data_IF_340939150592
#
_entry.id   IF_340939150592
#
_cell.length_a   1.000
_cell.length_b   1.000
_cell.length_c   1.000
_cell.angle_alpha   90.00
_cell.angle_beta   90.00
_cell.angle_gamma   90.00
#
_symmetry.space_group_name_H-M   'P 1'
#
loop_
_entity.id
_entity.type
_entity.pdbx_description
1 polymer ?
#
# COMPACT_ATOMS: atom_id res chain seq x y z
N UNK A 1 -17.46 -48.73 24.05
CA UNK A 1 -17.71 -48.89 22.70
C UNK A 1 -19.06 -47.64 23.01
N UNK A 2 -18.91 -46.42 22.93
CA UNK A 2 -19.51 -45.00 22.51
C UNK A 2 -20.22 -45.26 20.91
N UNK A 3 -21.21 -45.34 21.43
CA UNK A 3 -22.35 -45.02 20.37
C UNK A 3 -22.66 -44.16 19.81
N UNK A 4 -22.19 -43.43 19.27
CA UNK A 4 -22.25 -41.97 18.51
C UNK A 4 -22.72 -41.70 17.92
N UNK A 5 -24.24 -41.93 17.95
CA UNK A 5 -25.15 -41.20 16.79
C UNK A 5 -25.08 -40.18 15.82
N UNK A 6 -24.81 -39.84 15.31
CA UNK A 6 -24.68 -38.69 14.34
C UNK A 6 -25.70 -38.14 13.26
N UNK A 7 -25.94 -37.43 13.52
CA UNK A 7 -27.31 -36.98 13.42
C UNK A 7 -26.77 -35.70 12.07
N UNK A 8 -27.13 -35.48 10.39
CA UNK A 8 -26.77 -34.65 9.50
C UNK A 8 -27.89 -34.25 9.07
N UNK A 9 -27.69 -32.84 9.84
CA UNK A 9 -29.09 -31.41 9.16
C UNK A 9 -29.00 -30.57 8.59
N UNK A 10 -29.94 -29.95 7.98
CA UNK A 10 -29.54 -28.82 7.32
C UNK A 10 -30.91 -27.63 7.73
N UNK A 11 -30.24 -26.12 7.54
CA UNK A 11 -31.07 -25.23 7.83
C UNK A 11 -30.30 -24.02 6.38
N UNK A 12 -31.73 -22.85 6.55
CA UNK A 12 -31.26 -22.18 5.16
C UNK A 12 -29.87 -21.48 5.23
N UNK A 13 -29.06 -21.87 4.63
CA UNK A 13 -27.38 -21.51 4.97
C UNK A 13 -27.07 -22.02 5.88
N UNK A 14 -26.96 -23.37 6.16
CA UNK A 14 -26.11 -23.89 7.14
C UNK A 14 -26.40 -25.61 6.98
N UNK A 15 -25.21 -26.02 7.18
CA UNK A 15 -25.21 -27.80 7.85
C UNK A 15 -24.74 -28.18 9.05
N UNK A 16 -25.03 -29.00 9.36
CA UNK A 16 -24.69 -29.22 11.06
C UNK A 16 -24.68 -30.50 11.23
N UNK A 17 -23.67 -30.78 11.70
CA UNK A 17 -23.80 -32.43 12.25
C UNK A 17 -23.73 -32.20 13.92
N UNK A 18 -24.79 -33.45 14.20
CA UNK A 18 -24.81 -33.37 16.39
C UNK A 18 -24.32 -34.97 16.43
N UNK A 19 -23.89 -34.81 17.60
CA UNK A 19 -23.63 -36.31 18.53
C UNK A 19 -23.96 -35.86 19.81
N UNK A 20 -24.84 -37.02 20.43
CA UNK A 20 -24.53 -37.13 21.99
C UNK A 20 -23.45 -38.14 23.00
N UNK A 21 -22.77 -37.72 23.52
CA UNK A 21 -21.75 -38.28 24.02
C UNK A 21 -21.95 -38.58 25.71
N UNK A 22 -21.61 -39.49 26.25
CA UNK A 22 -21.69 -39.37 27.92
C UNK A 22 -19.95 -39.76 28.26
N UNK A 23 -19.91 -38.86 28.64
CA UNK A 23 -17.99 -38.54 29.43
C UNK A 23 -17.74 -38.43 30.67
N UNK A 24 -17.01 -39.76 30.84
CA UNK A 24 -16.96 -39.64 32.52
C UNK A 24 -16.12 -38.70 33.24
N UNK A 25 -16.07 -38.41 34.38
CA UNK A 25 -15.17 -37.61 34.91
C UNK A 25 -13.87 -37.91 35.05
N UNK A 26 -12.72 -37.08 34.67
CA UNK A 26 -11.20 -37.12 34.24
C UNK A 26 -11.47 -37.87 32.87
N UNK A 27 -11.98 -38.04 32.23
CA UNK A 27 -12.24 -38.57 30.86
C UNK A 27 -12.22 -37.05 29.85
N UNK A 28 -11.38 -37.33 28.83
CA UNK A 28 -11.27 -36.72 27.75
C UNK A 28 -12.16 -36.57 26.12
N UNK A 29 -12.47 -35.89 25.74
CA UNK A 29 -13.35 -35.91 24.35
C UNK A 29 -12.57 -35.02 23.54
N UNK A 30 -12.12 -35.49 22.62
CA UNK A 30 -11.32 -34.43 21.29
C UNK A 30 -12.28 -34.42 20.17
N UNK A 31 -12.33 -33.49 19.41
CA UNK A 31 -12.91 -33.33 18.35
C UNK A 31 -12.17 -32.36 17.19
N UNK A 32 -11.58 -33.39 16.31
CA UNK A 32 -11.43 -32.92 14.88
C UNK A 32 -12.13 -31.85 13.73
N UNK A 33 -12.12 -31.05 13.75
CA UNK A 33 -12.20 -30.03 12.49
C UNK A 33 -11.65 -29.95 11.38
N UNK A 34 -11.66 -30.46 10.18
CA UNK A 34 -11.17 -30.42 9.03
C UNK A 34 -11.77 -29.54 7.93
N UNK A 35 -11.46 -28.31 7.39
CA UNK A 35 -12.22 -27.56 6.64
C UNK A 35 -11.33 -27.16 5.05
N UNK A 36 -11.68 -27.43 3.90
CA UNK A 36 -10.99 -26.41 2.44
C UNK A 36 -12.15 -26.14 2.24
N UNK A 37 -11.30 -25.05 1.76
CA UNK A 37 -12.27 -23.72 0.84
C UNK A 37 -11.47 -23.76 -0.41
N UNK A 38 -12.47 -24.06 -1.67
CA UNK A 38 -12.21 -23.43 -2.74
C UNK A 38 -13.16 -22.73 -3.33
N UNK A 39 -12.21 -21.43 -4.31
CA UNK A 39 -13.33 -20.85 -5.22
C UNK A 39 -12.76 -21.02 -6.73
N UNK A 40 -13.41 -20.35 -8.07
CA UNK A 40 -13.13 -20.54 -9.22
C UNK A 40 -12.13 -19.53 -9.78
N UNK A 41 -11.34 -19.39 -8.37
CA UNK A 41 -9.81 -18.12 -8.67
C UNK A 41 -8.79 -18.58 -8.15
N UNK A 42 -9.28 -20.20 -7.68
CA UNK A 42 -7.56 -20.78 -6.99
C UNK A 42 -6.79 -21.15 -8.09
N UNK A 43 -5.65 -21.42 -7.98
CA UNK A 43 -5.19 -21.94 -8.88
C UNK A 43 -5.25 -22.76 -9.72
N UNK A 44 -5.88 -23.78 -9.22
CA UNK A 44 -6.02 -25.05 -9.50
C UNK A 44 -7.15 -24.93 -11.24
N UNK A 45 -7.90 -23.95 -10.63
CA UNK A 45 -8.49 -23.72 -12.22
C UNK A 45 -8.37 -22.59 -13.10
N UNK A 46 -7.23 -22.46 -12.93
CA UNK A 46 -6.69 -20.77 -13.52
C UNK A 46 -6.56 -21.20 -15.24
N UNK A 47 -6.90 -20.59 -16.42
CA UNK A 47 -7.17 -20.86 -17.41
C UNK A 47 -8.24 -21.53 -18.09
N UNK A 48 -9.32 -22.03 -16.97
CA UNK A 48 -10.62 -22.28 -17.60
C UNK A 48 -10.97 -21.31 -17.70
N UNK A 49 -12.07 -21.49 -19.34
CA UNK A 49 -12.95 -20.48 -18.98
C UNK A 49 -14.70 -20.80 -18.38
N UNK A 50 -14.47 -21.69 -18.24
CA UNK A 50 -15.82 -22.20 -17.83
C UNK A 50 -15.65 -23.38 -16.62
N UNK A 51 -15.60 -23.29 -14.94
CA UNK A 51 -15.61 -24.31 -14.05
C UNK A 51 -16.80 -24.74 -13.77
N UNK A 52 -17.14 -26.04 -13.43
CA UNK A 52 -18.60 -26.29 -12.93
C UNK A 52 -18.76 -26.34 -11.83
N UNK A 53 -19.54 -26.10 -10.60
CA UNK A 53 -19.69 -26.70 -9.37
C UNK A 53 -19.69 -27.86 -8.60
N UNK A 54 -19.08 -29.12 -10.04
CA UNK A 54 -19.28 -30.20 -9.62
C UNK A 54 -17.15 -30.50 -9.58
N UNK A 55 -16.92 -29.38 -10.34
CA UNK A 55 -15.59 -29.61 -10.33
C UNK A 55 -14.80 -28.74 -9.14
N UNK A 56 -15.71 -27.85 -8.89
CA UNK A 56 -14.85 -27.11 -8.05
C UNK A 56 -14.75 -27.96 -6.05
N UNK A 57 -16.37 -28.73 -6.11
CA UNK A 57 -17.00 -29.64 -5.25
C UNK A 57 -15.85 -30.92 -5.41
N UNK A 58 -15.84 -31.79 -6.56
CA UNK A 58 -14.55 -32.81 -6.44
C UNK A 58 -13.11 -32.34 -5.74
N UNK A 59 -12.81 -31.08 -6.28
CA UNK A 59 -11.26 -30.75 -5.78
C UNK A 59 -11.50 -30.62 -4.53
N UNK A 60 -12.83 -29.57 -3.92
CA UNK A 60 -12.72 -29.56 -2.05
C UNK A 60 -12.68 -30.46 -1.45
N UNK A 61 -13.62 -31.63 -2.43
CA UNK A 61 -14.05 -33.24 -1.26
C UNK A 61 -12.37 -34.19 -1.24
N UNK A 62 -12.36 -34.04 -2.37
CA UNK A 62 -10.23 -34.87 -2.93
C UNK A 62 -9.13 -34.45 -1.88
N UNK A 63 -9.15 -33.07 -1.97
CA UNK A 63 -8.32 -32.83 -0.69
C UNK A 63 -8.88 -32.88 0.54
N UNK A 64 -9.71 -32.86 0.99
CA UNK A 64 -10.39 -32.82 2.44
C UNK A 64 -9.97 -34.33 2.59
N UNK A 65 -10.06 -35.16 1.36
CA UNK A 65 -10.16 -36.49 2.11
C UNK A 65 -8.65 -36.52 2.49
N UNK A 66 -8.02 -36.13 1.15
CA UNK A 66 -6.25 -36.28 1.68
C UNK A 66 -5.45 -35.90 3.13
N UNK A 67 -6.45 -34.42 3.66
CA UNK A 67 -5.99 -34.28 4.74
C UNK A 67 -6.52 -34.98 6.06
N UNK A 68 -7.80 -35.61 5.63
CA UNK A 68 -8.55 -36.65 6.57
C UNK A 68 -7.40 -37.80 6.96
N UNK A 69 -6.94 -38.25 6.09
CA UNK A 69 -6.13 -39.80 5.48
C UNK A 69 -4.50 -39.05 6.53
N UNK A 70 -3.97 -37.81 6.50
CA UNK A 70 -2.78 -37.37 7.23
C UNK A 70 -3.02 -37.69 8.44
N UNK A 71 -3.80 -36.57 8.70
CA UNK A 71 -4.24 -36.21 10.25
C UNK A 71 -4.15 -35.16 11.35
N UNK A 72 -4.96 -34.53 11.67
CA UNK A 72 -4.57 -33.16 12.35
C UNK A 72 -2.85 -33.07 13.15
N UNK A 73 -2.56 -34.37 13.45
CA UNK A 73 -1.16 -33.90 14.40
C UNK A 73 0.19 -34.00 13.45
N UNK A 74 -0.13 -34.48 12.26
CA UNK A 74 0.98 -34.46 11.03
C UNK A 74 0.91 -33.44 10.54
N UNK A 75 -0.67 -32.43 9.97
CA UNK A 75 -0.97 -31.28 9.22
C UNK A 75 -0.13 -30.92 10.62
N UNK A 76 -0.39 -30.31 12.13
CA UNK A 76 -0.10 -28.84 13.12
C UNK A 76 1.78 -28.92 13.10
N UNK A 77 2.15 -30.35 13.04
CA UNK A 77 3.61 -30.12 12.53
C UNK A 77 4.05 -30.13 11.72
N UNK A 78 3.55 -30.36 10.60
CA UNK A 78 4.10 -29.53 9.29
C UNK A 78 3.31 -28.01 9.40
N UNK A 79 2.90 -27.63 9.84
CA UNK A 79 2.59 -26.35 10.02
C UNK A 79 3.88 -25.40 10.82
N UNK A 80 3.64 -26.04 12.12
CA UNK A 80 5.00 -26.12 13.01
C UNK A 80 6.23 -25.54 12.23
N UNK A 81 6.72 -26.64 11.75
CA UNK A 81 7.75 -26.92 11.09
C UNK A 81 8.20 -25.72 9.80
N UNK A 82 6.67 -25.26 9.32
CA UNK A 82 6.91 -24.45 8.79
C UNK A 82 6.93 -22.65 8.98
N UNK A 83 6.57 -22.57 10.15
CA UNK A 83 6.59 -21.25 10.88
C UNK A 83 8.04 -21.41 11.45
N UNK A 84 8.77 -22.64 12.13
CA UNK A 84 9.69 -22.35 12.72
C UNK A 84 11.35 -22.32 11.46
N UNK A 85 10.76 -22.46 10.10
CA UNK A 85 11.12 -22.14 9.26
C UNK A 85 11.55 -20.77 8.90
N UNK A 86 10.15 -20.35 9.13
CA UNK A 86 10.26 -18.48 8.88
C UNK A 86 10.93 -17.55 9.64
N UNK A 87 10.58 -18.15 11.03
CA UNK A 87 11.26 -17.38 12.20
C UNK A 87 12.62 -17.23 11.57
N UNK A 88 13.24 -18.13 11.59
CA UNK A 88 14.78 -18.43 11.40
C UNK A 88 15.38 -17.54 10.33
N UNK A 89 14.32 -16.80 9.47
CA UNK A 89 14.59 -15.70 8.47
C UNK A 89 14.15 -14.75 8.98
N UNK A 90 12.99 -14.44 9.40
CA UNK A 90 12.63 -13.06 10.23
C UNK A 90 12.78 -12.71 11.04
N UNK A 91 13.14 -13.28 12.28
CA UNK A 91 13.22 -12.91 13.64
C UNK A 91 13.75 -11.77 14.01
N UNK A 92 13.57 -10.97 14.86
CA UNK A 92 14.25 -9.51 14.99
C UNK A 92 14.36 -9.88 16.32
N UNK A 93 15.54 -10.10 17.31
CA UNK A 93 15.56 -10.18 18.36
C UNK A 93 16.27 -8.70 18.96
N UNK A 94 15.48 -8.19 20.21
CA UNK A 94 15.47 -7.01 20.67
C UNK A 94 16.33 -7.19 21.91
N UNK A 95 17.06 -6.04 22.49
CA UNK A 95 17.87 -6.12 24.29
C UNK A 95 16.73 -5.39 24.51
N UNK A 96 15.55 -5.34 25.10
CA UNK A 96 14.72 -4.30 25.87
C UNK A 96 13.45 -5.13 25.79
N UNK A 97 12.53 -4.09 26.50
CA UNK A 97 11.67 -4.58 27.03
C UNK A 97 10.70 -5.95 26.54
N UNK A 98 10.45 -6.84 27.27
CA UNK A 98 9.99 -8.51 26.56
C UNK A 98 8.19 -7.40 25.76
N UNK A 99 7.62 -6.70 25.83
CA UNK A 99 6.67 -6.11 25.31
C UNK A 99 6.85 -5.78 23.81
N UNK A 100 7.90 -4.96 23.75
CA UNK A 100 8.64 -4.96 22.36
C UNK A 100 8.95 -5.93 21.67
N UNK A 101 9.55 -6.94 22.57
CA UNK A 101 9.92 -8.06 21.80
C UNK A 101 8.49 -8.50 20.97
N UNK A 102 7.56 -9.34 21.96
CA UNK A 102 6.01 -9.22 21.94
C UNK A 102 5.41 -8.80 20.40
N UNK A 103 6.09 -7.21 20.47
CA UNK A 103 5.36 -5.88 19.78
C UNK A 103 5.62 -6.38 17.89
N UNK A 104 6.98 -6.37 18.13
CA UNK A 104 7.78 -6.83 16.64
C UNK A 104 7.30 -7.96 15.97
N UNK A 105 7.25 -9.25 17.01
CA UNK A 105 7.14 -10.57 16.67
C UNK A 105 5.70 -10.50 16.06
N UNK A 106 4.64 -10.00 16.68
CA UNK A 106 3.32 -9.50 16.33
C UNK A 106 3.11 -9.37 14.99
N UNK A 107 3.65 -8.14 14.47
CA UNK A 107 3.42 -7.24 13.41
C UNK A 107 3.95 -8.65 12.49
N UNK A 108 5.10 -8.54 12.59
CA UNK A 108 5.60 -9.85 11.68
C UNK A 108 5.07 -11.00 11.28
N UNK A 109 4.80 -11.32 12.13
CA UNK A 109 3.54 -12.37 12.39
C UNK A 109 2.16 -12.24 11.69
N UNK A 110 1.80 -11.14 11.50
CA UNK A 110 1.08 -10.19 10.67
C UNK A 110 1.28 -10.44 8.85
N UNK A 111 2.37 -9.86 9.24
CA UNK A 111 2.68 -9.61 7.94
C UNK A 111 2.71 -10.89 6.83
N UNK A 112 3.56 -11.75 7.46
CA UNK A 112 3.47 -12.88 6.57
C UNK A 112 2.23 -13.89 6.56
N UNK A 113 1.68 -13.84 7.83
CA UNK A 113 0.23 -14.76 7.63
C UNK A 113 -0.74 -14.19 6.18
N UNK A 114 -0.63 -12.72 6.20
CA UNK A 114 -1.32 -12.17 5.47
C UNK A 114 -0.94 -12.05 4.18
N UNK A 115 0.39 -12.42 3.67
CA UNK A 115 0.92 -12.48 2.48
C UNK A 115 0.58 -13.27 1.58
N UNK A 116 -0.21 -12.91 0.32
CA UNK A 116 -0.54 -14.48 -0.46
C UNK A 116 0.48 -14.78 -1.06
N UNK A 117 0.99 -15.41 -1.39
CA UNK A 117 2.58 -16.59 -1.65
C UNK A 117 1.71 -17.42 -2.76
N UNK A 118 0.48 -17.87 -2.87
CA UNK A 118 0.29 -18.43 -3.87
C UNK A 118 -0.17 -18.27 -5.32
N UNK A 119 -0.44 -16.95 -5.39
CA UNK A 119 -1.06 -16.25 -6.53
C UNK A 119 -0.47 -14.80 -7.02
N UNK A 120 0.30 -14.50 -7.61
CA UNK A 120 0.79 -12.99 -8.57
C UNK A 120 -0.11 -12.00 -8.59
N UNK A 121 -1.70 -12.72 -8.84
CA UNK A 121 -2.80 -11.32 -8.99
C UNK A 121 -3.41 -11.31 -7.34
N UNK A 122 -2.85 -11.49 -7.02
CA UNK A 122 -3.23 -10.86 -5.48
C UNK A 122 -2.24 -9.90 -4.68
N UNK A 123 -2.34 -9.29 -3.60
CA UNK A 123 -1.64 -8.23 -3.29
C UNK A 123 -2.64 -8.61 -2.01
N UNK A 124 -1.63 -7.50 -0.58
CA UNK A 124 -1.60 -7.46 0.77
C UNK A 124 -2.41 -5.98 0.74
N UNK A 125 -3.72 -6.32 1.33
CA UNK A 125 -4.83 -5.56 1.67
C UNK A 125 -4.86 -4.26 3.18
N UNK A 126 -4.98 -3.40 2.86
CA UNK A 126 -4.61 -2.16 4.45
C UNK A 126 -5.19 -2.99 5.58
N UNK A 127 -6.01 -3.66 5.64
CA UNK A 127 -6.74 -4.72 6.39
C UNK A 127 -6.25 -6.77 6.65
N UNK A 128 -5.34 -6.49 5.59
CA UNK A 128 -5.02 -8.05 5.25
C UNK A 128 -6.42 -8.89 5.10
N UNK A 129 -6.59 -9.89 5.86
CA UNK A 129 -7.68 -11.04 6.35
C UNK A 129 -8.52 -10.74 7.61
N UNK A 130 -8.06 -9.67 8.17
CA UNK A 130 -8.72 -9.38 9.73
C UNK A 130 -10.06 -9.05 9.68
N UNK A 131 -10.73 -9.00 8.90
CA UNK A 131 -12.53 -7.98 8.93
C UNK A 131 -12.23 -7.15 7.26
N UNK A 132 -13.88 -6.83 7.54
CA UNK A 132 -14.57 -5.96 5.95
C UNK A 132 -13.79 -4.75 6.35
N UNK A 133 -13.14 -3.88 7.39
CA UNK A 133 -12.59 -2.59 6.84
C UNK A 133 -11.61 -2.59 5.59
N UNK A 134 -11.65 -1.40 5.12
CA UNK A 134 -11.25 -1.28 3.64
C UNK A 134 -11.23 -2.19 2.50
N UNK A 135 -12.44 -3.54 3.01
CA UNK A 135 -13.03 -3.95 1.94
C UNK A 135 -12.14 -5.31 1.26
N UNK A 136 -11.34 -5.16 1.82
CA UNK A 136 -10.09 -6.12 1.53
C UNK A 136 -9.14 -5.22 0.09
N UNK A 137 -9.36 -3.77 0.19
CA UNK A 137 -8.57 -2.90 -1.09
C UNK A 137 -7.31 -3.10 -0.71
N UNK A 138 -6.25 -3.05 -1.78
CA UNK A 138 -4.79 -2.72 -2.14
C UNK A 138 -4.71 -1.26 -2.34
N UNK A 139 -3.65 -0.84 -1.28
CA UNK A 139 -3.57 0.76 -1.16
C UNK A 139 -2.03 1.36 -1.13
N UNK A 140 -0.97 2.16 -1.46
CA UNK A 140 0.23 1.98 -1.72
C UNK A 140 0.74 2.41 0.25
N UNK A 141 -0.27 1.47 0.85
CA UNK A 141 0.32 0.43 2.39
C UNK A 141 1.11 -0.25 1.71
N UNK A 142 0.58 -1.23 0.85
CA UNK A 142 1.02 -2.31 0.44
C UNK A 142 2.74 -1.74 -0.40
N UNK A 143 3.03 -1.01 -1.42
CA UNK A 143 3.86 -0.74 -1.58
C UNK A 143 5.14 -0.29 -0.55
N UNK A 144 5.16 1.29 0.14
CA UNK A 144 5.58 1.59 1.15
C UNK A 144 5.64 1.39 2.21
N UNK A 145 5.36 0.20 2.55
CA UNK A 145 4.65 0.35 4.08
C UNK A 145 5.34 -1.34 4.31
N UNK A 146 5.03 -2.34 3.92
CA UNK A 146 5.00 -3.42 4.12
C UNK A 146 5.55 -4.19 3.04
N UNK A 147 5.98 -3.80 1.61
CA UNK A 147 6.69 -4.17 0.78
C UNK A 147 8.45 -4.03 1.08
N UNK A 148 9.04 -3.05 1.65
CA UNK A 148 10.22 -3.31 2.31
C UNK A 148 11.04 -4.35 3.06
N UNK A 149 9.92 -4.77 4.31
CA UNK A 149 10.44 -5.31 4.59
C UNK A 149 10.07 -6.79 3.95
N UNK A 150 9.60 -7.31 3.06
CA UNK A 150 9.47 -8.43 1.43
C UNK A 150 10.65 -8.66 0.77
N UNK A 151 11.10 -7.22 0.63
CA UNK A 151 12.43 -7.39 -0.38
C UNK A 151 13.89 -7.62 0.29
N UNK A 152 14.12 -7.21 1.41
CA UNK A 152 15.21 -7.70 2.07
C UNK A 152 14.60 -8.94 3.45
N UNK A 153 13.71 -9.49 3.14
CA UNK A 153 13.10 -10.67 3.55
C UNK A 153 13.25 -11.94 2.91
N UNK A 154 12.25 -11.94 1.80
CA UNK A 154 11.96 -12.78 0.88
C UNK A 154 11.84 -11.82 -0.95
N UNK A 155 12.87 -11.55 -1.32
CA UNK A 155 12.69 -10.94 -2.74
C UNK A 155 11.45 -11.48 -3.93
N UNK A 156 11.48 -12.84 -3.91
CA UNK A 156 10.91 -13.35 -4.94
C UNK A 156 9.23 -13.31 -4.90
N UNK A 157 9.20 -12.97 -3.51
CA UNK A 157 7.75 -12.99 -3.20
C UNK A 157 7.00 -11.44 -2.82
N UNK A 158 8.39 -10.29 -2.47
CA UNK A 158 8.25 -9.07 -2.88
C UNK A 158 7.82 -8.72 -4.63
N UNK A 159 8.42 -9.55 -5.19
CA UNK A 159 8.13 -9.62 -6.58
C UNK A 159 6.97 -9.81 -7.00
N UNK A 160 6.39 -10.79 -6.46
CA UNK A 160 5.19 -11.49 -6.90
C UNK A 160 4.07 -10.27 -6.60
N UNK A 161 4.53 -9.90 -5.59
CA UNK A 161 3.27 -8.60 -4.72
C UNK A 161 3.48 -7.28 -6.06
N UNK A 162 4.74 -6.90 -6.62
CA UNK A 162 4.92 -5.93 -7.91
C UNK A 162 4.08 -6.76 -9.20
N UNK A 163 4.01 -7.68 -9.55
CA UNK A 163 3.25 -8.08 -10.58
C UNK A 163 2.13 -8.13 -10.48
N UNK A 164 1.38 -7.99 -9.13
CA UNK A 164 0.01 -7.50 -9.53
C UNK A 164 -0.29 -6.28 -9.50
N UNK A 165 0.42 -5.73 -9.78
CA UNK A 165 0.44 -4.15 -10.63
C UNK A 165 0.38 -4.38 -11.91
N UNK A 166 1.52 -5.11 -12.09
CA UNK A 166 1.66 -5.12 -13.71
C UNK A 166 0.45 -5.78 -14.41
N UNK A 167 -0.58 -6.80 -13.89
CA UNK A 167 -1.24 -7.76 -14.04
C UNK A 167 -2.65 -6.36 -14.01
N UNK A 168 -2.24 -5.62 -13.26
CA UNK A 168 -3.48 -4.10 -13.63
C UNK A 168 -3.42 -2.98 -14.27
N UNK A 169 -2.33 -2.96 -15.40
CA UNK A 169 -1.81 -1.77 -15.88
C UNK A 169 -3.17 -1.73 -16.53
N UNK A 170 -3.54 -2.20 -17.40
CA UNK A 170 -4.57 -1.76 -18.12
C UNK A 170 -5.55 -1.48 -17.56
N UNK A 171 -6.12 -1.76 -16.18
CA UNK A 171 -7.08 -1.28 -15.52
C UNK A 171 -6.59 0.47 -15.41
N UNK A 172 -5.50 0.43 -14.94
CA UNK A 172 -4.53 1.82 -14.59
C UNK A 172 -4.77 2.75 -16.10
N UNK A 173 -4.45 2.21 -17.03
CA UNK A 173 -4.40 2.91 -18.30
C UNK A 173 -5.64 3.43 -18.49
N UNK A 174 -7.40 2.96 -18.63
CA UNK A 174 -8.57 3.07 -18.61
C UNK A 174 -9.16 3.92 -17.77
N UNK A 175 -8.50 4.08 -16.46
CA UNK A 175 -8.45 4.95 -15.32
C UNK A 175 -7.97 6.57 -15.51
N UNK A 176 -6.69 6.08 -16.28
CA UNK A 176 -6.15 7.91 -16.50
C UNK A 176 -6.99 8.16 -18.53
N UNK A 177 -7.59 7.61 -18.99
CA UNK A 177 -8.50 8.02 -20.21
C UNK A 177 -9.65 8.50 -19.46
N UNK A 178 -10.31 7.63 -18.79
CA UNK A 178 -11.72 7.58 -18.15
C UNK A 178 -11.76 9.51 -17.35
N UNK A 179 -9.89 9.61 -16.76
CA UNK A 179 -10.17 11.04 -16.26
C UNK A 179 -9.45 12.38 -17.47
N UNK A 180 -9.46 11.99 -18.68
CA UNK A 180 -8.76 13.11 -19.66
C UNK A 180 -7.08 12.73 -19.51
N UNK A 181 -6.32 11.58 -19.15
CA UNK A 181 -5.11 11.48 -19.13
C UNK A 181 -4.44 10.44 -19.88
N UNK A 182 -3.34 10.76 -20.79
CA UNK A 182 -2.81 9.81 -20.71
C UNK A 182 -1.81 8.85 -19.90
N UNK A 183 -1.13 7.39 -20.55
CA UNK A 183 -0.40 6.43 -19.61
C UNK A 183 -1.11 5.52 -18.98
N UNK A 184 -0.83 5.46 -17.46
CA UNK A 184 -1.27 4.66 -16.28
C UNK A 184 -1.63 5.70 -15.26
N UNK A 185 -2.31 5.64 -14.75
CA UNK A 185 -3.31 6.13 -13.23
C UNK A 185 -3.56 4.95 -12.28
N UNK A 186 -2.52 4.86 -11.72
CA UNK A 186 -3.02 2.98 -10.75
C UNK A 186 -4.30 4.02 -9.65
N UNK A 187 -5.39 3.14 -9.70
CA UNK A 187 -6.36 3.22 -8.75
C UNK A 187 -5.50 3.65 -7.50
N UNK A 188 -6.63 4.69 -6.36
CA UNK A 188 -6.24 4.84 -5.21
C UNK A 188 -6.70 3.32 -4.37
N UNK A 189 -7.71 2.91 -4.25
CA UNK A 189 -7.95 1.28 -4.01
C UNK A 189 -8.14 0.50 -5.56
N UNK A 190 -7.21 -0.63 -4.91
CA UNK A 190 -7.97 -1.22 -6.01
C UNK A 190 -8.21 -2.96 -5.04
N UNK A 191 -8.86 -3.51 -6.26
CA UNK A 191 -9.02 -4.80 -6.11
C UNK A 191 -8.40 -5.86 -6.80
N UNK A 192 -9.71 -6.29 -7.99
CA UNK A 192 -9.51 -7.86 -8.78
C UNK A 192 -9.65 -7.72 -9.86
N UNK A 193 -10.16 -6.62 -10.46
CA UNK A 193 -10.12 -5.98 -11.93
C UNK A 193 -9.29 -4.88 -11.92
N UNK A 194 -8.14 -4.50 -11.30
CA UNK A 194 -7.38 -3.31 -11.06
C UNK A 194 -8.55 -1.92 -11.90
N UNK A 195 -9.27 -1.84 -11.71
CA UNK A 195 -10.24 -0.51 -11.66
C UNK A 195 -10.41 0.23 -10.24
N UNK A 196 -10.56 1.41 -10.65
CA UNK A 196 -10.76 2.26 -8.75
C UNK A 196 -12.14 2.11 -7.97
N UNK A 197 -11.84 1.30 -7.03
CA UNK A 197 -13.03 1.07 -6.60
C UNK A 197 -13.55 1.72 -5.15
N UNK A 198 -12.55 2.53 -4.77
CA UNK A 198 -12.85 4.20 -3.80
C UNK A 198 -14.04 4.08 -3.55
N UNK A 199 -14.84 4.10 -2.27
CA UNK A 199 -16.47 4.61 -2.49
C UNK A 199 -16.53 6.28 -2.50
N UNK A 200 -17.46 6.25 -3.04
CA UNK A 200 -17.47 7.88 -3.27
C UNK A 200 -17.86 8.35 -2.53
N UNK A 201 -18.64 7.72 -1.51
CA UNK A 201 -19.68 8.80 -0.20
C UNK A 201 -18.48 7.59 0.94
N UNK A 202 -18.43 8.38 1.81
CA UNK A 202 -18.00 7.75 3.55
C UNK A 202 -19.16 8.05 4.44
N UNK A 203 -18.81 8.35 5.73
CA UNK A 203 -19.74 8.22 7.00
C UNK A 203 -20.36 9.50 6.93
N UNK A 204 -20.54 9.93 8.16
CA UNK A 204 -22.12 10.82 8.10
C UNK A 204 -21.14 11.78 8.61
N UNK A 205 -21.31 13.52 8.17
CA UNK A 205 -20.74 14.75 8.90
C UNK A 205 -21.70 14.77 10.19
N UNK A 206 -20.93 15.12 11.37
CA UNK A 206 -21.86 14.80 12.28
C UNK A 206 -22.88 16.14 12.71
N UNK A 207 -22.18 17.18 12.20
CA UNK A 207 -22.66 18.46 12.15
C UNK A 207 -24.12 18.63 11.04
N UNK A 208 -23.97 18.07 9.84
CA UNK A 208 -24.94 18.26 8.86
C UNK A 208 -25.69 17.30 8.55
N UNK A 209 -25.63 15.82 9.27
CA UNK A 209 -26.33 14.57 9.01
C UNK A 209 -26.08 14.07 7.55
N UNK A 210 -25.18 14.40 6.75
CA UNK A 210 -25.36 14.27 5.04
C UNK A 210 -23.93 13.51 5.01
N UNK A 211 -23.80 12.68 4.04
CA UNK A 211 -22.60 11.76 3.90
C UNK A 211 -21.91 12.28 3.14
N UNK A 212 -20.18 12.00 3.61
CA UNK A 212 -19.10 12.82 3.57
C UNK A 212 -18.92 12.25 1.97
N UNK A 213 -18.66 12.98 0.90
CA UNK A 213 -17.83 12.79 0.04
C UNK A 213 -16.26 12.04 -0.04
N UNK A 214 -16.16 11.21 -0.74
CA UNK A 214 -14.62 10.76 -0.59
C UNK A 214 -13.88 11.39 -1.52
N UNK A 215 -12.20 11.84 -1.37
CA UNK A 215 -12.35 12.51 -2.98
C UNK A 215 -10.41 11.89 -3.22
N UNK A 216 -10.22 10.68 -2.80
CA UNK A 216 -8.71 9.83 -2.54
C UNK A 216 -9.05 9.48 -3.49
N UNK A 217 -10.04 8.69 -4.46
CA UNK A 217 -10.11 7.80 -5.63
C UNK A 217 -9.62 8.96 -6.85
N UNK A 218 -10.23 10.14 -6.65
CA UNK A 218 -9.80 10.70 -7.75
C UNK A 218 -8.66 11.82 -7.58
N UNK A 219 -8.20 12.14 -6.29
CA UNK A 219 -7.24 13.57 -6.65
C UNK A 219 -6.00 13.20 -5.73
N UNK A 220 -5.95 11.83 -4.85
CA UNK A 220 -4.96 11.09 -3.73
C UNK A 220 -4.18 10.24 -5.35
N UNK A 221 -3.21 10.92 -6.37
CA UNK A 221 -2.80 10.25 -7.42
C UNK A 221 -1.71 10.02 -7.26
N UNK A 222 -0.91 10.39 -6.12
CA UNK A 222 0.90 10.01 -5.81
C UNK A 222 1.08 8.50 -5.52
N UNK A 223 0.04 7.35 -5.70
CA UNK A 223 0.08 5.94 -5.81
C UNK A 223 0.81 5.68 -6.70
N UNK A 224 0.37 6.25 -7.97
CA UNK A 224 0.72 5.95 -9.22
C UNK A 224 2.65 6.25 -8.85
N UNK A 225 2.67 7.02 -8.30
CA UNK A 225 4.60 6.97 -8.28
C UNK A 225 4.92 6.18 -7.20
N UNK A 226 4.07 6.15 -6.12
CA UNK A 226 4.67 5.01 -5.48
C UNK A 226 4.79 3.59 -5.60
N UNK A 227 4.11 3.38 -6.68
CA UNK A 227 4.36 1.30 -7.27
C UNK A 227 5.31 1.99 -7.70
N UNK A 228 6.23 3.18 -8.51
CA UNK A 228 7.59 3.21 -9.03
C UNK A 228 8.81 3.38 -8.61
N UNK A 229 8.37 3.93 -6.85
CA UNK A 229 9.15 4.34 -6.00
C UNK A 229 9.74 2.94 -5.54
N UNK A 230 8.55 2.09 -5.19
CA UNK A 230 8.89 0.20 -4.92
C UNK A 230 9.76 -0.44 -5.91
N UNK A 231 9.17 -0.28 -7.44
CA UNK A 231 10.01 -1.12 -8.10
C UNK A 231 11.42 -0.34 -8.46
N UNK A 232 11.83 0.49 -7.92
CA UNK A 232 12.79 1.47 -8.24
C UNK A 232 13.80 0.33 -7.02
N UNK A 233 12.97 0.67 -6.04
CA UNK A 233 13.52 -0.11 -4.22
C UNK A 233 13.96 -1.43 -4.58
N UNK A 234 12.65 -2.48 -5.33
CA UNK A 234 13.39 -3.46 -5.52
C UNK A 234 14.29 -4.11 -6.47
N UNK A 235 14.34 -3.25 -7.26
CA UNK A 235 15.44 -3.60 -8.26
C UNK A 235 16.50 -2.91 -7.87
N UNK A 236 16.90 -2.17 -7.20
CA UNK A 236 18.11 -1.60 -6.24
C UNK A 236 18.86 -2.85 -5.21
N UNK A 237 17.90 -3.25 -4.52
CA UNK A 237 18.01 -4.38 -3.65
C UNK A 237 18.49 -5.71 -4.35
N UNK A 238 17.59 -5.79 -5.21
CA UNK A 238 18.10 -7.26 -5.93
C UNK A 238 19.00 -7.54 -7.46
N UNK A 239 19.04 -6.34 -7.94
CA UNK A 239 19.17 -6.36 -9.13
C UNK A 239 18.60 -7.38 -10.28
N UNK A 240 17.11 -7.38 -10.15
CA UNK A 240 16.86 -8.03 -10.87
C UNK A 240 16.18 -7.79 -12.33
N UNK A 241 17.03 -7.45 -13.35
CA UNK A 241 16.93 -6.81 -14.24
C UNK A 241 15.79 -7.41 -15.34
N UNK A 242 15.43 -8.81 -14.88
CA UNK A 242 14.52 -9.98 -16.10
C UNK A 242 13.43 -9.11 -15.46
N UNK A 243 12.72 -9.03 -14.18
CA UNK A 243 12.25 -7.95 -13.75
C UNK A 243 11.04 -6.89 -14.67
N UNK A 244 12.25 -6.19 -14.37
CA UNK A 244 12.65 -4.50 -14.90
C UNK A 244 12.53 -4.82 -16.74
N UNK A 245 13.04 -5.57 -17.45
CA UNK A 245 12.91 -6.07 -19.00
C UNK A 245 11.25 -6.26 -19.25
N UNK A 246 10.68 -6.86 -18.34
CA UNK A 246 9.44 -7.81 -18.47
C UNK A 246 8.51 -7.32 -18.12
N UNK A 247 8.65 -6.14 -17.09
CA UNK A 247 7.73 -5.76 -16.26
C UNK A 247 7.74 -3.77 -16.16
N UNK A 248 9.01 -3.98 -15.26
CA UNK A 248 9.36 -2.60 -14.74
C UNK A 248 9.37 -1.57 -15.55
N UNK A 249 10.12 -1.47 -16.40
CA UNK A 249 10.19 -0.38 -17.52
C UNK A 249 8.95 -0.02 -17.78
N UNK A 250 7.71 -1.13 -18.84
CA UNK A 250 6.69 -0.25 -19.02
C UNK A 250 5.89 0.18 -18.35
N UNK A 251 5.90 -0.36 -16.61
CA UNK A 251 5.17 0.46 -15.70
C UNK A 251 5.33 1.96 -15.38
N UNK A 252 7.05 2.15 -15.51
CA UNK A 252 7.82 3.37 -15.32
C UNK A 252 7.30 4.58 -16.64
N UNK A 253 7.12 3.80 -17.82
CA UNK A 253 6.86 4.62 -18.82
C UNK A 253 5.68 5.29 -19.02
N UNK A 254 4.42 3.76 -19.06
CA UNK A 254 3.11 4.37 -19.06
C UNK A 254 2.85 5.15 -17.68
N UNK A 255 3.44 5.23 -16.87
CA UNK A 255 2.80 6.43 -15.44
C UNK A 255 3.60 7.36 -15.42
N UNK A 256 4.88 7.37 -16.02
CA UNK A 256 5.22 8.66 -16.30
C UNK A 256 4.87 9.22 -17.50
N UNK A 257 4.20 8.91 -18.79
CA UNK A 257 3.35 9.01 -19.23
C UNK A 257 2.09 10.01 -18.90
N UNK A 258 1.67 9.39 -18.18
CA UNK A 258 0.46 10.01 -17.03
C UNK A 258 0.70 11.18 -16.49
N UNK A 259 1.70 11.59 -15.42
CA UNK A 259 2.55 12.36 -15.05
C UNK A 259 2.83 13.48 -15.92
N UNK A 260 2.85 13.54 -17.23
CA UNK A 260 3.45 14.46 -17.62
C UNK A 260 2.30 14.52 -18.99
N UNK A 261 1.52 14.02 -18.79
CA UNK A 261 -0.34 14.13 -19.25
C UNK A 261 -0.90 15.29 -18.54
N UNK A 262 -0.66 15.24 -16.94
CA UNK A 262 -1.29 15.47 -15.77
C UNK A 262 -0.69 16.80 -15.52
N UNK A 263 0.44 17.50 -16.08
CA UNK A 263 1.14 18.64 -15.36
C UNK A 263 0.66 19.69 -16.39
N UNK A 264 0.53 20.92 -15.30
CA UNK A 264 -0.11 22.02 -16.08
C UNK A 264 0.57 23.36 -16.49
N UNK A 265 0.84 23.25 -17.12
CA UNK A 265 2.23 24.26 -17.39
C UNK A 265 1.17 25.53 -17.18
N UNK A 266 2.26 26.81 -16.51
CA UNK A 266 1.92 27.96 -15.91
C UNK A 266 3.14 29.03 -16.53
N UNK A 267 2.67 29.43 -17.50
CA UNK A 267 3.08 30.32 -18.82
C UNK A 267 3.92 31.75 -17.86
N UNK A 268 3.46 32.13 -16.73
CA UNK A 268 3.78 33.79 -16.05
C UNK A 268 4.75 33.63 -15.08
N UNK A 269 4.86 31.79 -14.58
CA UNK A 269 6.37 31.44 -13.92
C UNK A 269 7.24 30.56 -14.51
N UNK A 270 7.03 30.11 -15.51
CA UNK A 270 7.96 28.89 -16.67
C UNK A 270 7.91 27.96 -15.93
N UNK A 271 6.47 27.31 -15.51
CA UNK A 271 7.07 26.62 -14.75
C UNK A 271 5.58 25.31 -14.78
N UNK A 272 5.57 24.10 -14.18
CA UNK A 272 4.91 22.94 -14.54
C UNK A 272 3.96 22.78 -13.02
N UNK A 273 2.88 22.84 -12.88
CA UNK A 273 2.31 22.66 -11.33
C UNK A 273 1.12 21.37 -10.97
N UNK A 274 1.18 20.91 -10.32
CA UNK A 274 -0.48 19.76 -10.17
C UNK A 274 -0.84 20.29 -9.41
N UNK A 275 -2.38 20.43 -9.71
CA UNK A 275 -2.80 21.53 -9.17
C UNK A 275 -4.46 20.29 -8.50
N UNK A 276 -5.50 20.76 -7.81
CA UNK A 276 -6.75 19.92 -7.48
C UNK A 276 -6.15 18.20 -7.19
N UNK A 277 -5.15 18.43 -6.25
CA UNK A 277 -4.73 17.03 -5.61
C UNK A 277 -5.07 16.80 -3.71
N UNK A 278 -4.68 15.38 -3.89
CA UNK A 278 -4.61 15.55 -2.08
C UNK A 278 -3.52 14.89 -2.36
N UNK A 279 -2.86 15.30 -0.99
CA UNK A 279 -1.51 14.30 -0.48
C UNK A 279 -1.37 13.47 0.37
N UNK A 280 -0.25 12.85 0.86
CA UNK A 280 -0.75 11.58 2.31
C UNK A 280 -1.19 12.44 3.34
N UNK A 281 -1.28 13.70 3.44
CA UNK A 281 -2.47 13.82 4.16
C UNK A 281 -3.31 14.42 4.06
N UNK A 282 -4.68 13.13 4.18
CA UNK A 282 -5.94 13.27 3.61
C UNK A 282 -6.80 14.03 4.27
N UNK A 283 -6.17 15.41 5.42
CA UNK A 283 -7.14 16.22 5.97
C UNK A 283 -7.07 17.31 4.96
N UNK A 284 -6.43 17.72 3.71
CA UNK A 284 -5.77 18.47 2.77
C UNK A 284 -6.49 18.07 1.22
N UNK A 285 -7.71 18.76 0.83
CA UNK A 285 -8.23 18.05 -0.51
C UNK A 285 -8.14 19.31 -1.03
N UNK A 286 -8.10 19.22 -2.43
CA UNK A 286 -8.31 19.99 -3.46
C UNK A 286 -7.47 21.06 -3.23
N UNK A 287 -6.31 20.55 -2.94
CA UNK A 287 -5.00 21.52 -2.97
C UNK A 287 -4.24 21.70 -4.36
N UNK A 288 -3.09 22.82 -3.95
CA UNK A 288 -2.47 23.31 -4.83
C UNK A 288 -1.09 22.90 -5.05
N UNK A 289 0.05 21.95 -5.51
CA UNK A 289 1.24 21.96 -5.73
C UNK A 289 1.82 21.22 -4.49
N UNK A 290 1.34 19.99 -3.74
CA UNK A 290 1.59 19.08 -2.56
C UNK A 290 2.89 18.58 -3.15
N UNK A 291 3.75 19.13 -1.94
CA UNK A 291 5.06 19.30 -2.16
C UNK A 291 5.62 17.82 -2.58
N UNK A 292 5.13 16.96 -1.49
CA UNK A 292 5.24 15.53 -1.99
C UNK A 292 5.13 15.01 -3.01
N UNK A 293 3.97 14.93 -3.48
CA UNK A 293 3.16 14.87 -4.99
C UNK A 293 4.51 15.39 -6.26
N UNK A 294 4.81 17.10 -5.92
CA UNK A 294 5.75 17.22 -6.83
C UNK A 294 6.57 16.71 -6.96
N UNK A 295 7.12 16.97 -5.69
CA UNK A 295 8.94 15.83 -5.63
C UNK A 295 8.94 14.72 -6.05
N UNK A 296 7.64 13.46 -5.67
CA UNK A 296 7.60 12.18 -6.16
C UNK A 296 7.74 12.25 -8.05
N UNK A 297 6.88 12.83 -8.12
CA UNK A 297 6.71 12.89 -9.83
C UNK A 297 7.60 13.34 -10.41
N UNK A 298 8.68 14.37 -10.13
CA UNK A 298 9.60 15.18 -10.87
C UNK A 298 10.98 13.61 -10.23
N UNK A 299 10.92 13.08 -9.08
CA UNK A 299 11.59 11.54 -9.20
C UNK A 299 11.69 10.81 -9.97
N UNK A 300 10.41 10.60 -10.35
CA UNK A 300 9.67 9.36 -11.20
C UNK A 300 10.32 9.44 -12.64
N UNK A 301 10.05 10.42 -12.91
CA UNK A 301 10.32 11.08 -14.22
C UNK A 301 11.61 11.09 -14.77
N UNK A 302 12.53 11.44 -13.65
CA UNK A 302 13.96 11.78 -14.08
C UNK A 302 14.71 10.09 -13.99
N UNK A 303 14.10 9.37 -12.70
CA UNK A 303 14.21 7.79 -12.60
C UNK A 303 14.01 6.82 -13.87
N UNK A 304 12.51 7.32 -14.99
CA UNK A 304 12.66 6.57 -15.84
C UNK A 304 13.22 7.24 -16.90
N UNK A 305 13.51 8.29 -17.11
CA UNK A 305 14.30 8.73 -18.19
C UNK A 305 16.05 8.00 -18.17
N UNK A 306 16.49 8.33 -16.93
CA UNK A 306 17.66 7.59 -16.65
C UNK A 306 17.52 6.13 -17.01
N UNK A 307 16.68 5.24 -16.39
CA UNK A 307 16.76 4.15 -16.64
C UNK A 307 16.53 3.94 -18.01
N UNK A 308 15.91 4.26 -19.00
CA UNK A 308 15.46 4.15 -20.33
C UNK A 308 16.75 4.42 -21.20
N UNK A 309 17.24 5.57 -20.75
CA UNK A 309 18.63 5.91 -21.52
C UNK A 309 19.87 4.85 -21.20
N UNK A 310 19.90 4.09 -20.51
CA UNK A 310 20.70 3.40 -20.43
C UNK A 310 19.82 1.83 -21.01
N UNK A 311 19.27 1.48 -20.69
CA UNK A 311 18.26 0.50 -21.72
C UNK A 311 18.36 0.34 -23.01
N UNK A 312 18.12 1.51 -23.24
CA UNK A 312 18.47 1.68 -25.06
C UNK A 312 19.79 1.81 -25.48
N UNK A 313 20.91 1.72 -24.30
CA UNK A 313 22.28 1.83 -24.74
C UNK A 313 22.76 -0.04 -24.72
N UNK A 314 22.27 -0.44 -23.48
CA UNK A 314 22.97 -1.75 -23.43
C UNK A 314 21.91 -3.15 -23.53
N UNK A 315 20.68 -2.63 -23.72
CA UNK A 315 19.53 -3.51 -23.84
C UNK A 315 18.31 -3.34 -24.75
N UNK A 316 19.27 -2.97 -26.25
CA UNK A 316 18.47 -2.08 -27.54
C UNK A 316 17.39 -3.08 -27.88
N UNK A 317 17.25 -4.57 -27.44
CA UNK A 317 16.11 -5.32 -27.73
C UNK A 317 14.85 -5.08 -27.09
N UNK A 318 15.37 -4.85 -25.86
CA UNK A 318 14.34 -4.90 -24.53
C UNK A 318 13.63 -3.54 -25.14
N UNK A 319 14.41 -2.20 -25.40
CA UNK A 319 14.01 -1.18 -25.32
C UNK A 319 12.99 -0.88 -26.62
N UNK A 320 13.22 -1.90 -27.92
CA UNK A 320 12.23 -1.51 -28.48
C UNK A 320 10.98 -2.60 -28.83
N UNK A 321 11.05 -3.87 -27.90
CA UNK A 321 9.97 -4.57 -27.45
C UNK A 321 8.95 -3.56 -26.22
N UNK A 322 10.07 -2.92 -25.44
CA UNK A 322 8.55 -2.38 -24.57
C UNK A 322 7.97 -0.88 -25.80
N UNK A 323 8.82 -0.31 -26.14
CA UNK A 323 9.04 1.01 -26.57
C UNK A 323 7.86 0.64 -28.03
N UNK A 324 7.81 -0.37 -28.55
CA UNK A 324 6.99 -0.72 -29.86
C UNK A 324 5.55 -1.53 -29.34
N UNK A 325 5.98 -1.76 -27.93
CA UNK A 325 4.11 -2.18 -27.09
C UNK A 325 3.35 -1.13 -26.61
N UNK A 326 4.20 -0.34 -25.95
CA UNK A 326 3.27 0.79 -25.48
C UNK A 326 3.47 1.79 -26.94
N UNK A 327 3.53 1.93 -27.53
CA UNK A 327 3.71 2.92 -28.99
C UNK A 327 3.93 4.20 -28.32
N UNK A 328 5.73 4.41 -27.33
CA UNK A 328 6.52 5.19 -27.68
C UNK A 328 6.55 6.52 -28.56
N UNK A 329 6.60 7.59 -28.55
CA UNK A 329 6.95 8.30 -29.61
C UNK A 329 8.14 8.94 -29.00
N UNK A 330 8.87 9.51 -30.25
CA UNK A 330 10.85 9.71 -30.35
C UNK A 330 10.75 11.07 -29.37
N UNK A 331 9.57 11.86 -28.85
CA UNK A 331 9.78 12.83 -28.57
C UNK A 331 9.19 13.22 -27.03
N UNK A 332 8.51 11.96 -26.47
CA UNK A 332 7.73 11.36 -25.42
C UNK A 332 8.98 11.99 -24.12
N UNK A 333 9.98 11.13 -23.58
CA UNK A 333 11.32 11.20 -23.17
C UNK A 333 11.91 12.82 -23.15
N UNK A 334 11.71 13.69 -24.05
CA UNK A 334 12.64 14.90 -24.26
C UNK A 334 11.51 15.85 -23.61
N UNK A 335 10.26 15.83 -23.86
CA UNK A 335 9.46 16.62 -23.43
C UNK A 335 9.06 15.88 -21.50
N UNK A 336 9.21 15.19 -21.39
CA UNK A 336 9.11 14.78 -19.62
C UNK A 336 10.64 15.30 -18.89
N UNK A 337 11.33 15.25 -19.93
CA UNK A 337 12.57 16.20 -19.33
C UNK A 337 12.41 17.59 -18.75
N UNK A 338 12.56 18.23 -19.99
CA UNK A 338 11.49 19.89 -19.74
C UNK A 338 10.49 20.06 -19.06
N UNK A 339 9.85 18.65 -18.95
CA UNK A 339 8.91 19.06 -17.96
C UNK A 339 9.35 18.80 -16.48
N UNK A 340 10.48 17.99 -16.13
CA UNK A 340 10.67 17.79 -14.62
C UNK A 340 12.20 18.66 -14.30
N UNK A 341 12.13 19.20 -15.17
CA UNK A 341 13.23 20.20 -15.08
C UNK A 341 12.61 21.68 -14.38
N UNK A 342 11.34 21.60 -14.64
CA UNK A 342 10.30 22.90 -14.43
C UNK A 342 9.02 22.65 -13.42
N UNK A 343 8.58 21.58 -12.99
CA UNK A 343 8.07 20.82 -11.89
C UNK A 343 8.51 22.08 -10.84
N UNK A 344 7.22 22.70 -10.61
CA UNK A 344 7.25 23.12 -8.95
C UNK A 344 7.27 22.67 -8.00
N UNK A 345 8.65 22.57 -7.11
CA UNK A 345 8.75 22.57 -5.64
C UNK A 345 8.44 23.47 -4.79
N UNK A 346 7.66 23.11 -3.61
CA UNK A 346 7.45 24.13 -2.69
C UNK A 346 8.48 24.25 -1.62
N UNK A 347 9.62 23.99 -1.94
CA UNK A 347 10.55 24.18 -0.93
C UNK A 347 11.49 25.97 -0.86
N UNK A 348 11.72 26.29 -0.42
CA UNK A 348 12.28 27.84 0.41
C UNK A 348 13.74 27.28 -0.11
N UNK A 349 14.71 27.69 -0.90
CA UNK A 349 16.33 27.13 -1.00
C UNK A 349 17.00 27.69 0.21
N UNK A 350 16.90 29.06 0.75
CA UNK A 350 17.49 29.65 1.45
C UNK A 350 17.35 28.92 2.92
N UNK A 351 16.06 28.96 3.39
CA UNK A 351 15.32 28.59 4.57
C UNK A 351 15.86 26.86 5.10
N UNK A 352 15.72 26.22 3.86
CA UNK A 352 15.03 24.66 3.38
C UNK A 352 14.14 24.40 4.43
N UNK A 353 13.26 25.43 4.32
CA UNK A 353 11.25 25.06 4.81
C UNK A 353 11.06 24.56 3.82
N UNK A 354 10.40 23.64 3.95
CA UNK A 354 9.12 22.76 2.74
C UNK A 354 8.14 23.17 3.09
N UNK A 355 7.33 24.08 2.23
CA UNK A 355 5.45 24.04 1.93
C UNK A 355 5.16 23.01 1.72
N UNK A 356 4.11 22.25 2.44
CA UNK A 356 3.48 20.92 2.62
C UNK A 356 2.44 21.33 0.75
N UNK A 357 1.92 22.46 0.80
CA UNK A 357 1.51 22.72 -0.13
C UNK A 357 0.92 24.41 -0.32
N UNK A 358 0.66 24.83 -1.62
CA UNK A 358 0.63 26.29 -1.93
C UNK A 358 -0.54 27.06 -0.36
N UNK A 359 0.46 27.89 0.08
CA UNK A 359 -0.98 28.40 1.32
C UNK A 359 -1.17 28.17 2.44
N UNK A 360 -0.33 26.53 2.91
CA UNK A 360 -0.35 26.07 3.76
C UNK A 360 -0.74 26.74 5.42
N UNK A 361 0.97 27.37 4.87
CA UNK A 361 0.91 28.02 6.35
C UNK A 361 0.46 29.34 6.61
N UNK A 362 -0.76 29.86 5.61
CA UNK A 362 -1.98 30.78 5.35
C UNK A 362 -2.86 30.11 6.26
N UNK A 363 -2.70 29.38 6.82
CA UNK A 363 -4.31 28.30 7.61
C UNK A 363 -4.29 28.83 8.85
N UNK A 364 -5.57 28.53 9.23
CA UNK A 364 -5.84 29.12 10.94
C UNK A 364 -4.86 27.71 11.99
N UNK A 365 -4.13 28.30 12.38
CA UNK A 365 -3.30 27.75 13.31
C UNK A 365 -5.17 26.91 14.77
N UNK A 366 -4.76 25.65 15.14
CA UNK A 366 -5.34 25.38 15.94
C UNK A 366 -4.49 24.68 17.09
N UNK A 367 -4.98 24.57 18.81
CA UNK A 367 -4.64 24.03 19.68
C UNK A 367 -4.93 22.30 19.61
N UNK A 368 -3.61 21.62 18.89
CA UNK A 368 -4.27 20.07 18.98
C UNK A 368 -4.05 19.26 19.92
N UNK A 369 -3.67 19.77 21.01
CA UNK A 369 -3.30 19.45 22.25
C UNK A 369 -4.22 18.15 22.71
N UNK A 370 -5.34 18.60 22.86
CA UNK A 370 -6.25 17.97 23.23
C UNK A 370 -7.14 16.95 22.33
N UNK A 371 -6.61 16.90 21.03
CA UNK A 371 -6.84 15.28 20.10
C UNK A 371 -5.70 14.40 19.73
N UNK A 372 -4.48 14.59 20.18
CA UNK A 372 -3.49 13.97 20.28
C UNK A 372 -3.75 12.71 20.87
N UNK A 373 -3.67 11.49 19.99
CA UNK A 373 -3.68 10.09 20.67
C UNK A 373 -5.60 9.50 20.84
N UNK A 374 -6.29 9.92 19.68
CA UNK A 374 -7.88 9.79 20.08
C UNK A 374 -8.02 9.87 18.86
N UNK A 375 -7.70 9.08 18.06
CA UNK A 375 -8.23 8.78 16.65
C UNK A 375 -9.54 9.60 16.19
N UNK A 376 -9.86 10.50 15.07
CA UNK A 376 -11.02 11.06 14.93
C UNK A 376 -11.24 12.31 15.57
N UNK A 377 -11.01 12.70 16.64
CA UNK A 377 -11.80 13.40 18.02
C UNK A 377 -11.54 14.96 17.51
N UNK A 378 -11.07 15.47 16.34
CA UNK A 378 -11.24 16.32 16.03
C UNK A 378 -12.37 16.55 14.74
N UNK A 379 -13.07 15.38 14.72
CA UNK A 379 -14.02 15.69 13.74
C UNK A 379 -15.80 16.15 14.86
N UNK A 380 -15.16 15.99 16.61
CA UNK A 380 -16.32 15.97 17.28
C UNK A 380 -16.47 18.21 17.32
N UNK A 381 -15.44 18.56 16.97
CA UNK A 381 -15.71 20.23 17.41
C UNK A 381 -15.48 20.72 16.07
N UNK A 382 -15.02 19.55 14.80
CA UNK A 382 -15.52 20.40 13.36
C UNK A 382 -15.72 19.54 12.55
N UNK A 383 -16.32 20.59 11.25
CA UNK A 383 -16.80 19.81 10.23
C UNK A 383 -15.27 19.91 9.51
N UNK A 384 -15.61 19.08 8.37
CA UNK A 384 -15.10 18.87 6.88
C UNK A 384 -14.27 20.08 6.61
N UNK A 385 -15.26 20.66 6.46
CA UNK A 385 -14.66 22.46 5.44
C UNK A 385 -13.80 22.78 6.69
N UNK A 386 -13.82 22.57 7.98
CA UNK A 386 -13.15 23.83 9.34
C UNK A 386 -12.61 23.18 9.09
N UNK A 387 -11.90 21.74 9.14
CA UNK A 387 -10.60 21.04 9.31
C UNK A 387 -9.98 21.66 7.69
N UNK A 388 -10.21 21.45 6.81
CA UNK A 388 -9.56 21.91 5.36
C UNK A 388 -8.76 23.11 5.54
N UNK A 389 -9.47 24.22 6.67
CA UNK A 389 -9.08 25.37 6.61
C UNK A 389 -7.87 25.60 7.55
N UNK A 390 -7.53 24.60 8.07
CA UNK A 390 -6.39 24.58 9.18
C UNK A 390 -4.80 23.74 9.05
N UNK A 391 -4.27 24.19 9.79
CA UNK A 391 -3.09 23.94 10.06
C UNK A 391 -2.67 22.27 10.33
N UNK A 392 -3.21 21.41 10.23
CA UNK A 392 -3.55 20.03 11.25
C UNK A 392 -3.24 18.77 9.81
N UNK A 393 -2.44 18.19 10.24
CA UNK A 393 -2.45 16.65 9.23
C UNK A 393 -2.82 15.55 10.32
N UNK A 394 -3.57 14.96 9.41
CA UNK A 394 -3.89 13.29 9.19
C UNK A 394 -2.49 12.44 9.37
N UNK A 395 -1.40 13.08 8.83
CA UNK A 395 -0.63 12.00 8.88
C UNK A 395 0.51 12.16 8.04
N UNK A 396 1.83 11.48 8.45
CA UNK A 396 3.33 12.56 7.74
C UNK A 396 2.91 12.68 5.84
N UNK A 397 3.01 14.00 5.53
CA UNK A 397 3.15 14.27 3.97
C UNK A 397 4.15 14.49 4.09
N UNK A 398 4.91 15.83 4.64
CA UNK A 398 6.56 15.87 4.29
C UNK A 398 7.55 15.12 5.41
N UNK A 399 6.66 14.81 6.24
CA UNK A 399 7.88 13.60 6.88
C UNK A 399 7.94 12.47 6.27
N UNK A 400 6.89 12.22 5.23
CA UNK A 400 7.07 11.24 4.18
C UNK A 400 7.92 11.47 2.97
N UNK A 401 7.86 12.80 2.85
CA UNK A 401 9.16 12.97 1.21
C UNK A 401 10.52 13.16 1.66
N UNK A 402 10.80 13.42 3.74
CA UNK A 402 11.89 13.32 3.93
C UNK A 402 12.71 11.98 4.41
N UNK A 403 11.37 10.69 4.62
CA UNK A 403 11.93 9.49 4.47
C UNK A 403 12.27 8.76 3.62
N UNK A 404 11.21 8.80 2.23
CA UNK A 404 11.51 8.34 1.08
C UNK A 404 12.86 8.70 0.27
N UNK A 405 12.64 10.25 0.45
CA UNK A 405 13.88 10.82 -0.40
C UNK A 405 14.93 11.52 0.43
N UNK A 406 14.96 10.58 1.48
CA UNK A 406 15.77 11.42 2.73
C UNK A 406 17.33 11.95 2.57
N UNK A 407 17.90 11.28 1.31
CA UNK A 407 19.39 11.48 1.18
C UNK A 407 19.39 13.18 0.17
N UNK A 408 18.32 13.51 -0.36
CA UNK A 408 18.15 14.63 -1.00
C UNK A 408 18.48 15.87 0.05
N UNK A 409 18.16 15.55 1.34
CA UNK A 409 17.67 16.42 2.37
C UNK A 409 18.94 16.59 3.47
N UNK A 410 19.17 17.93 3.66
CA UNK A 410 20.40 17.70 5.11
C UNK A 410 19.38 17.92 6.37
N UNK A 411 20.37 17.21 7.02
CA UNK A 411 19.98 17.04 8.52
C UNK A 411 18.92 18.39 8.91
N UNK A 412 19.62 19.67 9.08
CA UNK A 412 19.44 20.70 9.57
C UNK A 412 17.46 21.08 8.58
N UNK A 413 17.80 20.76 6.89
CA UNK A 413 16.13 21.02 6.72
C UNK A 413 15.84 19.84 7.13
N UNK A 414 15.60 18.34 7.27
CA UNK A 414 15.32 17.54 8.26
C UNK A 414 14.61 18.13 9.46
N UNK A 415 15.33 18.61 9.90
CA UNK A 415 15.19 18.97 11.20
C UNK A 415 13.98 20.14 11.59
N UNK A 416 14.30 21.50 10.84
CA UNK A 416 13.91 22.59 10.56
C UNK A 416 11.71 21.90 10.15
N UNK A 417 12.26 21.12 9.18
CA UNK A 417 10.60 20.39 8.78
C UNK A 417 9.78 20.06 9.56
N UNK A 418 10.54 19.04 10.33
CA UNK A 418 9.97 17.84 12.02
C UNK A 418 9.47 19.07 12.87
N UNK A 419 10.42 20.03 13.36
CA UNK A 419 10.09 20.99 14.48
C UNK A 419 8.33 21.91 13.94
N UNK A 420 8.09 21.77 12.63
CA UNK A 420 7.08 22.60 12.32
C UNK A 420 6.14 21.59 11.86
N UNK A 421 5.86 20.31 11.52
CA UNK A 421 5.13 19.32 11.08
C UNK A 421 4.78 18.54 12.08
N UNK A 422 5.26 17.96 12.61
CA UNK A 422 5.19 16.83 14.00
C UNK A 422 3.93 17.79 15.22
N UNK A 423 3.87 18.67 15.10
CA UNK A 423 3.18 19.39 16.15
C UNK A 423 1.94 19.17 15.75
N UNK A 424 1.91 19.62 14.56
CA UNK A 424 0.66 19.32 13.75
C UNK A 424 0.00 18.27 13.54
N UNK A 425 0.48 17.38 13.43
CA UNK A 425 -0.05 15.97 12.97
C UNK A 425 -0.27 15.39 14.18
N UNK A 426 -1.79 14.66 14.01
CA UNK A 426 -2.54 14.28 14.81
C UNK A 426 -1.88 12.44 15.14
N UNK A 427 -1.47 12.30 13.96
CA UNK A 427 -1.36 10.66 13.35
C UNK A 427 -2.47 9.42 14.11
N UNK A 428 -3.69 10.28 13.27
CA UNK A 428 -5.30 10.01 12.96
C UNK A 428 -5.06 9.01 11.66
N UNK A 429 -4.10 8.18 11.57
CA UNK A 429 -3.46 7.47 10.51
C UNK A 429 -2.90 6.23 11.16
N UNK A 430 -2.41 5.18 11.42
CA UNK A 430 -1.42 3.84 11.52
C UNK A 430 -0.16 4.35 11.12
N UNK A 431 -0.54 4.37 9.73
CA UNK A 431 0.90 4.59 9.00
C UNK A 431 1.55 5.91 9.59
N UNK A 432 1.23 7.24 10.43
CA UNK A 432 1.85 7.92 10.78
C UNK A 432 3.44 7.48 12.04
N UNK A 433 3.01 6.68 12.38
CA UNK A 433 4.04 6.90 13.95
C UNK A 433 4.99 6.04 13.80
N UNK A 434 4.96 5.46 12.40
CA UNK A 434 6.18 4.71 11.77
C UNK A 434 7.11 5.57 11.15
N UNK A 435 6.73 6.25 10.10
CA UNK A 435 7.35 7.46 9.43
C UNK A 435 7.95 8.14 10.30
N UNK A 436 7.53 8.68 11.35
CA UNK A 436 8.03 9.89 12.43
C UNK A 436 9.08 9.04 13.10
N UNK A 437 8.71 7.94 13.56
CA UNK A 437 9.87 7.24 14.19
C UNK A 437 11.01 7.19 13.89
N UNK A 438 10.96 6.77 12.29
CA UNK A 438 12.05 6.77 11.29
C UNK A 438 13.27 8.00 11.51
N UNK A 439 12.10 8.98 10.83
CA UNK A 439 12.73 10.58 10.58
C UNK A 439 13.16 11.40 11.77
N UNK A 440 12.37 11.22 12.76
CA UNK A 440 13.36 11.36 14.24
C UNK A 440 14.78 10.74 14.41
N UNK A 441 15.08 9.75 14.30
CA UNK A 441 16.20 9.24 14.18
C UNK A 441 17.06 9.24 13.73
N UNK A 442 16.73 9.42 12.03
CA UNK A 442 17.72 10.23 11.07
C UNK A 442 18.02 11.43 11.50
N UNK A 443 17.45 12.31 12.52
CA UNK A 443 17.76 13.82 12.83
C UNK A 443 18.16 13.84 14.08
N UNK A 444 19.00 12.55 14.44
CA UNK A 444 19.57 11.56 15.99
C UNK A 444 18.85 12.27 17.87
N UNK A 445 17.53 12.02 17.15
CA UNK A 445 16.54 11.78 18.08
C UNK A 445 15.76 10.70 19.16
N UNK A 446 17.23 9.77 19.73
CA UNK A 446 16.58 8.48 19.95
C UNK A 446 15.55 8.33 21.13
N UNK A 447 15.30 9.34 22.21
CA UNK A 447 14.41 9.35 22.82
C UNK A 447 12.88 9.49 22.05
N UNK A 448 12.72 10.21 21.50
CA UNK A 448 11.30 10.71 20.04
C UNK A 448 11.29 9.51 19.57
N UNK A 449 12.34 8.94 18.91
CA UNK A 449 12.22 7.62 18.09
C UNK A 449 12.18 6.70 18.65
N UNK A 450 12.50 6.43 19.52
CA UNK A 450 11.36 5.10 21.11
C UNK A 450 10.01 5.48 21.43
N UNK A 451 9.64 6.66 21.56
CA UNK A 451 8.19 6.93 22.09
C UNK A 451 7.38 6.95 20.52
N UNK A 452 7.87 7.05 19.47
CA UNK A 452 6.76 6.87 18.08
C UNK A 452 6.75 5.72 17.68
N UNK A 453 7.46 4.69 18.01
CA UNK A 453 8.15 3.49 18.04
C UNK A 453 7.10 2.43 19.35
N UNK A 454 6.93 2.86 20.44
CA UNK A 454 5.97 2.06 21.35
C UNK A 454 4.23 2.58 20.61
#
# INVERSE_FOLDING_TARGET
ILEVKEEVGSQRRKIFSSSTNKIKQNEELSFEKMVTIYSTRDPDFRGKEKVSDKEIEKATIDNLKKFIEIGYDKLFGAHKKRWDQLWKQIDIVLNGPDFDQLAIRFSQFHIYQMTPVHDERLSIAAKGLSGEGYKGHVFWDMEIFILPSLIYTFPEIAKRLLLYRYHFLDGAREKAKENGFEGAMYPWECADTGCEVTPKWGGVDFKTGKPQRIWTGELEQHITCDIVYSIWHYFQATHDHDFMYNYGLEIMLETSRFWASRLEYNPEKDQYEINDVTGPDEYSEHINNNTFTNYMVKWQLNQTIQFSEWVKANQLEVWKKVTSKIKLTLNELGDWKEKADKIYIGMDKTSGFIHQYEGFTDKREVDLLKYKGKVGAITQDYNWEEITQMQVLKQSDIIMLLYLLGDDFSQETKRLNWDYYEPKTLHDSSLSSSIHAIVVLDIEDGEKGYEYFE
#
